data_IF_643897219794
#
_entry.id   IF_643897219794
#
_cell.length_a   1.000
_cell.length_b   1.000
_cell.length_c   1.000
_cell.angle_alpha   90.00
_cell.angle_beta   90.00
_cell.angle_gamma   90.00
#
_symmetry.space_group_name_H-M   'P 1'
#
loop_
_entity.id
_entity.type
_entity.pdbx_description
1 polymer ?
#
# COMPACT_ATOMS: atom_id res chain seq x y z
N UNK A 1 -6.01 -22.29 13.71
CA UNK A 1 -6.21 -20.76 13.43
C UNK A 1 -5.74 -19.86 12.23
N UNK A 2 -6.21 -19.76 10.90
CA UNK A 2 -5.48 -19.15 9.83
C UNK A 2 -5.21 -17.70 9.61
N UNK A 3 -4.44 -16.97 9.54
CA UNK A 3 -4.31 -15.40 8.97
C UNK A 3 -4.56 -15.41 7.64
N UNK A 4 -5.64 -14.96 6.76
CA UNK A 4 -5.58 -14.95 5.48
C UNK A 4 -5.42 -13.10 5.08
N UNK A 5 -4.15 -12.57 5.12
CA UNK A 5 -4.04 -11.29 4.67
C UNK A 5 -4.49 -10.77 3.27
N UNK A 6 -5.46 -10.10 3.29
CA UNK A 6 -6.05 -9.62 1.51
C UNK A 6 -6.02 -8.13 2.10
N UNK A 7 -5.48 -7.73 3.28
CA UNK A 7 -5.38 -6.16 3.18
C UNK A 7 -4.26 -5.42 3.08
N UNK A 8 -3.21 -5.68 2.34
CA UNK A 8 -2.03 -5.19 1.72
C UNK A 8 -1.84 -4.76 0.02
N UNK A 9 -1.31 -3.47 -0.22
CA UNK A 9 -0.92 -3.24 -1.39
C UNK A 9 0.46 -3.36 -1.23
N UNK A 10 1.36 -3.87 -2.23
CA UNK A 10 2.90 -3.35 -2.32
C UNK A 10 3.05 -2.51 -3.58
N UNK A 11 3.09 -1.68 -3.29
CA UNK A 11 4.01 -0.71 -4.38
C UNK A 11 5.47 -0.65 -4.24
N UNK A 12 5.84 -0.71 -5.61
CA UNK A 12 7.23 -0.30 -6.17
C UNK A 12 6.88 1.44 -6.79
N UNK A 13 7.93 2.24 -6.09
CA UNK A 13 8.21 3.45 -6.39
C UNK A 13 9.11 3.63 -7.28
N UNK A 14 9.38 4.25 -8.31
CA UNK A 14 11.07 4.45 -9.11
C UNK A 14 12.07 5.78 -8.04
N UNK A 15 11.07 6.24 -7.27
CA UNK A 15 11.18 7.76 -6.32
C UNK A 15 10.43 7.26 -5.15
N UNK A 16 10.98 6.60 -3.78
CA UNK A 16 10.39 6.69 -2.88
C UNK A 16 10.26 7.98 -2.06
N UNK A 17 11.16 8.71 -2.10
CA UNK A 17 11.34 9.92 -1.35
C UNK A 17 10.19 11.06 -1.80
N UNK A 18 9.78 10.80 -3.01
CA UNK A 18 8.39 11.22 -3.26
C UNK A 18 7.31 11.09 -2.98
N UNK A 19 7.02 9.79 -1.87
CA UNK A 19 6.12 9.41 -1.09
C UNK A 19 5.82 10.04 0.06
N UNK A 20 4.18 10.76 -0.27
CA UNK A 20 3.80 11.73 0.62
C UNK A 20 2.86 10.46 1.77
N UNK A 21 3.36 10.16 2.82
CA UNK A 21 2.55 9.48 3.57
C UNK A 21 1.47 9.72 4.12
N UNK A 22 1.49 11.06 4.87
CA UNK A 22 0.18 11.87 5.21
C UNK A 22 -0.94 11.86 3.87
N UNK A 23 -0.58 12.51 2.80
CA UNK A 23 -1.57 12.13 1.94
C UNK A 23 -2.15 10.70 1.68
N UNK A 24 -1.54 9.72 1.52
CA UNK A 24 -2.00 8.33 1.73
C UNK A 24 -2.79 8.07 2.83
N UNK A 25 -2.38 8.48 4.27
CA UNK A 25 -3.27 8.55 5.40
C UNK A 25 -4.45 8.66 5.13
N UNK A 26 -4.55 10.08 4.49
CA UNK A 26 -6.27 10.90 4.68
C UNK A 26 -7.03 10.34 3.08
N UNK A 27 -5.88 9.59 2.73
CA UNK A 27 -6.82 8.86 1.51
C UNK A 27 -7.05 7.30 1.33
N UNK A 28 -6.64 6.84 2.87
CA UNK A 28 -7.50 5.76 3.72
C UNK A 28 -6.17 4.53 3.99
N UNK A 29 -5.08 5.17 3.47
CA UNK A 29 -4.32 4.21 4.11
C UNK A 29 -4.16 4.11 5.53
N UNK A 30 -4.12 3.16 6.51
CA UNK A 30 -4.00 2.59 7.79
C UNK A 30 -2.91 2.72 8.57
N UNK A 31 -1.96 2.04 7.34
CA UNK A 31 -0.15 2.26 7.62
C UNK A 31 0.41 1.91 6.40
N UNK A 32 1.60 2.52 6.66
CA UNK A 32 2.52 2.46 5.76
C UNK A 32 4.07 1.75 6.38
N UNK A 33 4.73 0.79 5.82
CA UNK A 33 5.81 -0.10 6.13
C UNK A 33 7.10 0.32 4.65
N UNK A 34 7.68 0.48 4.89
CA UNK A 34 8.89 0.28 3.83
C UNK A 34 9.91 -1.01 3.93
N UNK A 35 9.68 -2.04 2.97
CA UNK A 35 10.31 -3.40 2.77
C UNK A 35 11.43 -3.69 2.03
N UNK A 36 11.67 -2.71 1.48
CA UNK A 36 13.25 -2.65 0.98
C UNK A 36 12.99 -1.00 0.43
N UNK A 37 14.31 -0.77 0.02
CA UNK A 37 14.77 0.70 -0.98
C UNK A 37 13.94 0.59 -2.38
N UNK A 38 12.58 1.81 -2.49
CA UNK A 38 11.70 2.19 -3.41
C UNK A 38 10.21 1.06 -3.13
N UNK A 39 10.31 0.42 -2.38
CA UNK A 39 9.20 -0.69 -1.62
C UNK A 39 8.66 -0.43 -0.37
N UNK A 40 7.22 -0.56 -0.61
CA UNK A 40 6.57 -0.20 0.45
C UNK A 40 5.07 -0.97 0.48
N UNK A 41 5.02 -1.27 1.45
CA UNK A 41 3.48 -1.93 2.04
C UNK A 41 2.46 -0.77 2.10
N UNK A 42 1.62 -0.91 1.99
CA UNK A 42 0.24 0.06 2.45
C UNK A 42 -0.66 -0.98 2.70
N UNK A 43 -1.56 -0.76 4.29
CA UNK A 43 -2.65 -1.23 4.52
C UNK A 43 -3.47 -0.32 4.18
N UNK A 44 -4.53 -0.61 3.69
CA UNK A 44 -5.63 -1.01 2.87
C UNK A 44 -6.64 -1.09 3.23
N UNK A 45 -6.86 -1.81 4.08
CA UNK A 45 -8.28 -2.87 4.23
C UNK A 45 -9.14 -4.22 3.01
N UNK A 46 -9.44 -4.86 3.56
CA UNK A 46 -10.24 -5.65 2.37
C UNK A 46 -10.18 -5.08 0.99
N UNK A 47 -10.03 -4.32 0.91
CA UNK A 47 -10.29 -3.48 -0.58
C UNK A 47 -8.77 -3.47 -1.61
N UNK A 48 -7.64 -3.57 -0.85
CA UNK A 48 -6.06 -3.58 -1.35
C UNK A 48 -6.31 -4.28 -2.80
N UNK A 49 -7.26 -5.38 -3.01
CA UNK A 49 -7.09 -6.35 -4.38
C UNK A 49 -7.73 -5.26 -5.26
N UNK A 50 -8.92 -4.45 -4.60
CA UNK A 50 -9.97 -3.63 -6.19
C UNK A 50 -9.16 -3.02 -6.65
N UNK A 51 -8.06 -2.28 -5.26
CA UNK A 51 -7.00 -0.93 -5.44
C UNK A 51 -6.28 -1.07 -6.11
N UNK A 52 -5.64 -2.60 -6.07
CA UNK A 52 -4.27 -2.47 -6.93
C UNK A 52 -4.98 -2.85 -8.61
N UNK A 53 -6.13 -3.69 -8.68
CA UNK A 53 -6.42 -3.39 -10.15
C UNK A 53 -7.05 -1.55 -10.16
N UNK A 54 -7.56 -1.51 -10.38
CA UNK A 54 -7.26 0.04 -10.59
C UNK A 54 -6.53 0.73 -11.06
N UNK A 55 -5.02 0.63 -10.07
CA UNK A 55 -3.80 1.20 -10.30
C UNK A 55 -3.28 0.06 -11.55
N UNK A 56 -3.42 -0.27 -11.84
CA UNK A 56 -3.09 -1.23 -13.20
C UNK A 56 -3.67 -0.92 -14.64
N UNK A 57 -4.89 -0.05 -14.09
CA UNK A 57 -5.77 -0.25 -15.67
C UNK A 57 -5.15 1.47 -15.79
#
# INVERSE_FOLDING_TARGET
MEAIAHTRLRVELKDAARFDEAAARAAGVSAVTQVAPGVLHLIVGDQAAALAASLQG
#
